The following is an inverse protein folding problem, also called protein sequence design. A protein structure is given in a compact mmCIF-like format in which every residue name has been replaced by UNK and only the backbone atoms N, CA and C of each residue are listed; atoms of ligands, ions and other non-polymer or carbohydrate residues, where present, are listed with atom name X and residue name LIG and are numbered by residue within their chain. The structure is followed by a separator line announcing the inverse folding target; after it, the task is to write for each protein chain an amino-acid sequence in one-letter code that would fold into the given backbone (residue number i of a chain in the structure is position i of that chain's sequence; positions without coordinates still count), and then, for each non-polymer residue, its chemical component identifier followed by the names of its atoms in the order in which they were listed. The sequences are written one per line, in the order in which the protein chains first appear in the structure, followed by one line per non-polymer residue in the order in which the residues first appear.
data_IF_760363378451
#
_entry.id   IF_760363378451
#
_cell.length_a   1.000
_cell.length_b   1.000
_cell.length_c   1.000
_cell.angle_alpha   90.00
_cell.angle_beta   90.00
_cell.angle_gamma   90.00
#
_symmetry.space_group_name_H-M   'P 1'
#
loop_
_entity.id
_entity.type
_entity.pdbx_description
1 polymer ?
#
# COMPACT_ATOMS: atom_id res chain seq x y z
N UNK A 1 -4.74 13.15 -21.99
CA UNK A 1 -6.12 12.51 -21.89
C UNK A 1 -6.56 12.24 -19.91
N UNK A 2 -7.26 12.93 -20.17
CA UNK A 2 -8.16 12.92 -18.64
C UNK A 2 -8.98 11.78 -18.46
N UNK A 3 -9.15 11.15 -19.44
CA UNK A 3 -10.19 9.30 -19.03
C UNK A 3 -9.00 8.39 -20.10
N UNK A 4 -9.87 7.27 -19.40
CA UNK A 4 -9.33 6.12 -20.80
C UNK A 4 -10.25 6.12 -21.84
N UNK A 5 -9.62 5.80 -22.76
CA UNK A 5 -10.35 5.78 -24.44
C UNK A 5 -11.71 4.20 -24.07
N UNK A 6 -12.60 4.26 -24.74
CA UNK A 6 -13.63 3.37 -24.80
C UNK A 6 -13.36 1.97 -25.29
N UNK A 7 -13.83 1.24 -24.24
CA UNK A 7 -13.14 0.01 -24.10
C UNK A 7 -13.61 -0.65 -25.38
N UNK A 8 -13.37 -1.86 -25.82
CA UNK A 8 -13.79 -2.52 -26.68
C UNK A 8 -15.06 -3.64 -25.92
N UNK A 9 -15.90 -3.98 -26.57
CA UNK A 9 -16.79 -4.84 -26.03
C UNK A 9 -16.84 -5.84 -25.08
N UNK A 10 -17.28 -6.29 -23.79
CA UNK A 10 -16.73 -6.96 -22.78
C UNK A 10 -17.91 -7.02 -21.48
N UNK A 11 -18.17 -7.78 -20.64
CA UNK A 11 -18.73 -8.19 -19.25
C UNK A 11 -18.15 -8.55 -18.81
N UNK A 12 -18.28 -8.03 -17.16
CA UNK A 12 -17.89 -8.27 -15.60
C UNK A 12 -17.69 -9.94 -16.01
N UNK A 13 -16.69 -9.96 -14.91
CA UNK A 13 -16.18 -11.81 -14.64
C UNK A 13 -15.41 -11.65 -13.03
N UNK A 14 -15.12 -10.69 -12.55
CA UNK A 14 -14.62 -10.28 -11.21
C UNK A 14 -14.42 -9.22 -10.95
N UNK A 15 -14.66 -8.85 -9.65
CA UNK A 15 -13.72 -7.43 -9.45
C UNK A 15 -12.93 -7.56 -7.84
N UNK A 16 -12.07 -6.90 -8.12
CA UNK A 16 -11.22 -7.05 -6.99
C UNK A 16 -11.02 -5.38 -6.58
N UNK A 17 -11.36 -5.22 -5.23
CA UNK A 17 -10.68 -4.04 -4.72
C UNK A 17 -9.81 -3.89 -3.18
N UNK A 18 -9.25 -3.28 -3.27
CA UNK A 18 -8.35 -3.11 -2.67
C UNK A 18 -8.31 -1.49 -1.70
N UNK A 19 -8.52 -1.15 -0.52
CA UNK A 19 -8.55 -0.12 0.21
C UNK A 19 -7.41 0.09 0.96
N UNK A 20 -6.60 0.86 1.48
CA UNK A 20 -5.70 1.80 1.89
C UNK A 20 -6.22 2.67 2.99
N UNK A 21 -6.57 2.60 4.24
CA UNK A 21 -7.01 4.39 5.17
C UNK A 21 -5.63 4.74 6.05
N UNK A 22 -5.36 5.44 6.39
CA UNK A 22 -4.38 5.56 7.13
C UNK A 22 -4.71 6.73 8.48
N UNK A 23 -4.34 6.25 9.58
CA UNK A 23 -4.65 6.85 10.75
C UNK A 23 -3.43 7.47 11.49
N UNK A 24 -3.70 8.51 12.64
CA UNK A 24 -2.40 8.79 13.24
C UNK A 24 -3.46 8.33 15.31
N UNK A 25 -2.45 7.55 15.43
CA UNK A 25 -2.77 7.51 16.71
C UNK A 25 -2.18 8.35 18.21
N UNK A 26 -3.31 8.35 18.92
CA UNK A 26 -2.86 9.39 20.08
C UNK A 26 -1.13 8.93 20.90
N UNK A 27 -1.12 7.81 20.38
CA UNK A 27 0.44 7.44 21.25
C UNK A 27 1.53 8.08 20.21
N UNK A 28 0.78 8.44 18.99
CA UNK A 28 2.06 8.85 17.59
C UNK A 28 2.70 8.37 16.99
N UNK A 29 1.65 6.73 17.17
CA UNK A 29 2.26 5.65 15.92
C UNK A 29 0.92 6.24 14.78
N UNK A 30 1.44 5.28 13.35
CA UNK A 30 0.62 5.25 12.55
C UNK A 30 0.08 3.93 12.10
N UNK A 31 -1.72 3.99 11.99
CA UNK A 31 -2.08 2.58 11.86
C UNK A 31 -2.39 2.56 10.03
N UNK A 32 -2.23 1.61 9.42
CA UNK A 32 -2.60 1.63 8.34
C UNK A 32 -3.84 0.52 7.99
N UNK A 33 -4.67 0.45 7.56
CA UNK A 33 -6.15 -0.35 7.59
C UNK A 33 -6.40 -0.39 5.99
N UNK A 34 -5.66 -1.83 5.68
CA UNK A 34 -5.76 -2.52 4.43
C UNK A 34 -6.95 -3.38 4.37
N UNK A 35 -7.73 -3.39 3.29
CA UNK A 35 -8.57 -4.32 2.91
C UNK A 35 -8.27 -4.82 1.57
N UNK A 36 -8.69 -6.61 1.22
CA UNK A 36 -8.91 -6.81 -0.17
C UNK A 36 -10.30 -7.42 0.05
N UNK A 37 -11.25 -6.80 -1.35
CA UNK A 37 -12.32 -7.70 -1.36
C UNK A 37 -12.39 -8.33 -3.08
N UNK A 38 -12.63 -9.62 -3.09
CA UNK A 38 -13.02 -10.35 -3.99
C UNK A 38 -14.11 -10.63 -4.67
N UNK A 39 -15.01 -10.50 -5.42
CA UNK A 39 -16.32 -10.94 -5.86
C UNK A 39 -16.25 -11.93 -7.36
N UNK A 40 -16.96 -12.54 -7.78
CA UNK A 40 -16.96 -12.81 -8.93
C UNK A 40 -18.86 -12.52 -9.61
N UNK A 41 -18.92 -12.13 -10.73
CA UNK A 41 -19.90 -11.71 -11.81
C UNK A 41 -20.38 -12.25 -11.76
N UNK A 42 -20.82 -13.77 -11.81
CA UNK A 42 -21.44 -15.16 -12.10
C UNK A 42 -21.29 -15.70 -10.30
N UNK A 43 -22.60 -16.59 -10.41
CA UNK A 43 -22.44 -17.75 -9.43
C UNK A 43 -20.91 -19.07 -9.63
N UNK A 44 -20.93 -19.08 -8.26
CA UNK A 44 -19.84 -19.80 -8.26
C UNK A 44 -20.14 -21.17 -7.38
N UNK A 45 -19.26 -22.07 -7.15
CA UNK A 45 -19.54 -23.16 -6.05
C UNK A 45 -18.11 -23.50 -5.16
N UNK A 46 -17.96 -22.56 -3.82
CA UNK A 46 -17.06 -23.06 -3.30
C UNK A 46 -17.01 -24.63 -2.28
N UNK A 47 -15.82 -25.65 -2.26
CA UNK A 47 -15.88 -26.25 -1.34
C UNK A 47 -16.62 -26.32 -0.10
N UNK A 48 -15.90 -25.57 0.43
CA UNK A 48 -16.54 -25.26 2.49
C UNK A 48 -17.99 -24.53 2.12
N UNK A 49 -17.92 -23.35 1.61
CA UNK A 49 -18.87 -22.36 1.16
C UNK A 49 -20.05 -23.01 0.26
N UNK A 50 -20.35 -23.83 -0.54
CA UNK A 50 -21.49 -24.24 -1.22
C UNK A 50 -21.48 -23.17 -2.21
N UNK A 51 -22.80 -22.92 -2.51
CA UNK A 51 -23.04 -22.17 -3.77
C UNK A 51 -23.05 -20.82 -3.32
N UNK A 52 -22.16 -19.21 -4.31
CA UNK A 52 -22.07 -18.22 -3.63
C UNK A 52 -22.79 -17.30 -5.34
N UNK A 53 -23.62 -16.70 -4.45
CA UNK A 53 -24.20 -15.71 -5.49
C UNK A 53 -23.30 -14.11 -6.44
N UNK A 54 -23.24 -14.49 -7.25
CA UNK A 54 -22.49 -12.84 -7.75
C UNK A 54 -22.70 -11.61 -7.00
N UNK A 55 -21.27 -11.37 -6.87
CA UNK A 55 -21.16 -10.70 -6.31
C UNK A 55 -20.83 -10.60 -4.52
N UNK A 56 -21.53 -11.62 -3.98
CA UNK A 56 -20.62 -12.77 -2.66
C UNK A 56 -19.17 -12.53 -2.76
N UNK A 57 -18.68 -11.72 -2.03
CA UNK A 57 -17.18 -12.14 -1.32
C UNK A 57 -16.74 -13.03 -1.24
N UNK A 58 -15.86 -13.88 -2.32
CA UNK A 58 -14.87 -15.27 -2.09
C UNK A 58 -13.84 -14.86 -0.71
N UNK A 59 -13.27 -13.60 -1.04
CA UNK A 59 -12.08 -13.25 -0.04
C UNK A 59 -12.29 -11.71 0.35
N UNK A 60 -12.81 -11.71 1.64
CA UNK A 60 -12.83 -10.33 2.33
C UNK A 60 -12.00 -10.41 3.82
N UNK A 61 -10.33 -9.64 3.46
CA UNK A 61 -9.31 -9.67 4.49
C UNK A 61 -9.04 -8.67 4.50
N UNK A 62 -8.45 -8.56 5.81
CA UNK A 62 -8.03 -7.27 6.32
C UNK A 62 -7.05 -6.84 6.89
N UNK A 63 -5.83 -5.92 6.90
CA UNK A 63 -4.48 -6.17 7.64
C UNK A 63 -4.51 -4.59 8.09
N UNK A 64 -3.89 -4.86 9.44
CA UNK A 64 -3.41 -3.43 10.58
C UNK A 64 -2.22 -3.69 9.78
N UNK A 65 -1.47 -2.51 9.72
CA UNK A 65 -0.17 -2.31 9.89
C UNK A 65 -0.17 -1.06 11.16
N UNK A 66 0.74 -1.41 12.23
CA UNK A 66 0.55 -0.20 12.60
C UNK A 66 2.35 0.41 12.98
N UNK A 67 2.82 1.67 12.58
CA UNK A 67 4.20 2.09 11.80
C UNK A 67 4.98 2.93 12.85
N UNK A 68 5.70 3.00 13.55
CA UNK A 68 6.40 4.31 13.85
C UNK A 68 6.73 5.17 12.51
N UNK A 69 7.47 6.80 13.07
CA UNK A 69 7.71 7.77 12.33
C UNK A 69 8.84 7.23 11.94
N UNK A 70 9.86 6.14 11.49
CA UNK A 70 10.48 5.08 11.13
C UNK A 70 9.94 4.42 10.01
N UNK A 71 9.31 3.87 9.49
CA UNK A 71 8.04 3.18 9.20
C UNK A 71 8.71 1.75 9.18
N UNK A 72 8.76 1.63 10.85
CA UNK A 72 8.95 0.25 11.07
C UNK A 72 7.71 -0.56 11.63
N UNK A 73 7.20 -1.64 11.48
CA UNK A 73 5.89 -2.33 11.64
C UNK A 73 6.50 -2.05 13.12
N UNK A 74 5.52 -1.58 14.33
CA UNK A 74 5.60 -2.04 15.64
C UNK A 74 4.37 -3.10 16.21
N UNK A 75 3.03 -3.38 15.56
CA UNK A 75 2.28 -4.25 15.41
C UNK A 75 1.76 -4.37 14.03
N UNK A 76 1.29 -5.97 13.47
CA UNK A 76 0.74 -6.35 12.81
C UNK A 76 -0.94 -7.37 13.49
N UNK A 77 -1.90 -6.91 12.55
CA UNK A 77 -2.97 -7.60 12.63
C UNK A 77 -3.85 -7.88 11.22
N UNK A 78 -4.36 -9.46 11.60
CA UNK A 78 -5.39 -9.58 10.23
C UNK A 78 -6.67 -9.94 10.89
N UNK A 79 -7.63 -9.93 10.10
CA UNK A 79 -9.07 -10.85 10.24
C UNK A 79 -9.50 -10.89 8.75
N UNK A 80 -9.68 -12.26 8.13
CA UNK A 80 -10.29 -13.01 7.65
C UNK A 80 -11.12 -13.41 7.28
N UNK A 81 -12.74 -12.37 7.26
CA UNK A 81 -14.30 -12.61 7.53
C UNK A 81 -14.51 -13.65 6.31
N UNK A 82 -14.27 -13.95 5.09
CA UNK A 82 -14.85 -14.28 3.61
C UNK A 82 -13.17 -15.33 3.33
N UNK A 83 -13.11 -16.70 3.08
CA UNK A 83 -12.43 -17.27 2.64
C UNK A 83 -13.14 -18.76 1.99
N UNK A 84 -11.93 -18.68 0.95
CA UNK A 84 -12.22 -20.10 0.51
C UNK A 84 -11.99 -21.38 1.21
N UNK A 85 -11.37 -21.46 2.08
CA UNK A 85 -10.35 -22.63 3.18
C UNK A 85 -10.08 -22.02 4.67
N UNK A 86 -10.49 -22.77 5.10
CA UNK A 86 -10.38 -22.59 6.92
C UNK A 86 -9.37 -22.55 7.22
N UNK A 87 -8.20 -23.42 6.71
CA UNK A 87 -7.06 -23.45 7.01
C UNK A 87 -6.04 -21.89 6.35
N UNK A 88 -6.89 -21.20 5.50
CA UNK A 88 -6.08 -19.51 5.59
C UNK A 88 -6.41 -18.85 6.29
N UNK A 89 -7.17 -18.89 7.76
CA UNK A 89 -6.59 -18.33 8.57
C UNK A 89 -5.43 -18.52 9.75
N UNK A 90 -4.66 -19.67 9.24
CA UNK A 90 -3.66 -19.68 9.88
C UNK A 90 -2.46 -18.60 9.62
N UNK A 91 -3.13 -18.04 8.62
CA UNK A 91 -1.70 -16.89 7.90
C UNK A 91 -2.28 -15.39 8.82
N UNK A 92 -2.99 -15.53 9.70
CA UNK A 92 -3.58 -14.31 10.05
C UNK A 92 -3.06 -14.32 11.76
N UNK A 93 -1.96 -15.37 11.99
CA UNK A 93 -1.28 -15.70 13.32
C UNK A 93 0.21 -15.07 13.53
N UNK A 94 0.88 -16.40 13.62
CA UNK A 94 2.48 -16.13 13.72
C UNK A 94 3.23 -15.69 12.58
N UNK A 95 2.37 -16.21 11.48
CA UNK A 95 3.15 -15.58 9.87
C UNK A 95 3.43 -14.06 10.25
N UNK A 96 1.81 -13.74 9.92
CA UNK A 96 1.86 -11.85 10.22
C UNK A 96 2.76 -11.49 11.18
N UNK A 97 3.31 -12.09 12.48
CA UNK A 97 3.74 -11.61 12.99
C UNK A 97 5.36 -11.67 12.91
N UNK A 98 5.97 -12.02 11.96
CA UNK A 98 7.06 -11.99 11.47
C UNK A 98 7.20 -11.01 10.59
N UNK A 99 6.22 -9.52 9.87
CA UNK A 99 6.40 -8.23 9.84
C UNK A 99 6.93 -7.74 10.91
N UNK A 100 6.53 -7.71 12.12
CA UNK A 100 7.24 -6.43 12.85
C UNK A 100 8.75 -6.59 13.22
N UNK A 101 9.00 -5.57 13.72
CA UNK A 101 10.16 -4.91 13.40
C UNK A 101 11.07 -4.28 11.90
N UNK A 102 9.79 -4.87 11.09
CA UNK A 102 10.47 -4.83 9.34
C UNK A 102 10.15 -3.34 9.31
N UNK A 103 11.13 -2.45 8.55
CA UNK A 103 11.09 -1.30 8.05
C UNK A 103 10.37 -1.23 6.54
N UNK A 104 9.44 -0.77 6.08
CA UNK A 104 9.19 -0.61 4.85
C UNK A 104 10.06 0.71 4.04
N UNK A 105 10.76 0.42 3.07
CA UNK A 105 11.75 0.89 2.13
C UNK A 105 12.35 0.16 1.46
N UNK A 106 13.68 0.50 0.90
CA UNK A 106 14.26 0.07 0.41
C UNK A 106 14.23 -1.63 -0.12
N UNK A 107 14.34 -2.49 -0.83
CA UNK A 107 13.91 -4.33 -0.82
C UNK A 107 12.41 -4.66 0.23
N UNK A 108 11.94 -3.41 0.28
CA UNK A 108 10.62 -3.88 1.13
C UNK A 108 10.10 -5.57 0.19
N UNK A 109 9.45 -5.64 -0.85
CA UNK A 109 9.01 -6.88 -1.58
C UNK A 109 10.03 -8.30 -0.82
N UNK A 110 11.38 -7.69 -0.98
CA UNK A 110 12.47 -9.09 -0.48
C UNK A 110 12.15 -9.70 0.81
N UNK A 111 11.87 -8.27 1.74
CA UNK A 111 11.70 -8.79 3.05
C UNK A 111 10.20 -8.92 3.49
N UNK A 112 9.29 -9.32 2.89
CA UNK A 112 8.17 -9.67 2.64
C UNK A 112 8.45 -10.68 2.42
N UNK A 113 8.88 -11.08 1.18
CA UNK A 113 8.78 -12.09 0.84
C UNK A 113 10.00 -13.39 1.78
N UNK A 114 10.77 -12.86 2.26
CA UNK A 114 11.42 -13.50 3.36
C UNK A 114 10.98 -13.82 4.74
N UNK A 115 9.88 -13.01 4.90
CA UNK A 115 9.22 -13.60 6.21
C UNK A 115 7.96 -14.16 6.18
N UNK A 116 7.27 -13.93 5.15
CA UNK A 116 5.82 -14.56 4.57
C UNK A 116 5.41 -14.91 3.38
N UNK A 117 6.82 -15.53 2.54
CA UNK A 117 6.90 -15.85 1.46
C UNK A 117 6.28 -16.90 0.89
N UNK A 118 5.67 -17.49 -0.39
CA UNK A 118 5.76 -18.85 -0.19
C UNK A 118 4.72 -19.67 0.02
N UNK A 119 4.88 -20.71 0.96
CA UNK A 119 3.42 -21.37 1.60
C UNK A 119 3.79 -20.86 3.34
N UNK A 120 4.70 -19.92 3.68
CA UNK A 120 4.90 -19.56 5.34
C UNK A 120 3.74 -18.35 5.35
N UNK A 121 3.17 -17.91 4.52
CA UNK A 121 1.94 -16.93 4.49
C UNK A 121 0.99 -17.05 3.56
N UNK A 122 -0.51 -16.30 3.27
CA UNK A 122 -0.85 -15.99 2.36
C UNK A 122 -0.33 -15.02 1.25
N UNK A 123 -1.10 -15.36 0.18
CA UNK A 123 -1.30 -14.15 -1.38
C UNK A 123 -1.47 -12.89 -0.29
N UNK A 124 -2.86 -13.05 -0.46
CA UNK A 124 -3.73 -12.13 -0.16
C UNK A 124 -3.33 -10.81 0.98
N UNK A 125 -2.93 -11.52 2.01
CA UNK A 125 -1.78 -10.17 2.49
C UNK A 125 -0.57 -10.48 2.47
N UNK A 126 0.15 -10.90 1.81
CA UNK A 126 1.10 -10.26 1.17
C UNK A 126 0.70 -9.10 -0.24
N UNK A 127 0.04 -9.36 -0.87
CA UNK A 127 -0.45 -7.99 -1.54
C UNK A 127 -1.27 -6.98 -1.08
N UNK A 128 -1.42 -7.14 0.14
CA UNK A 128 -2.08 -6.08 1.16
C UNK A 128 -0.80 -5.23 1.45
N UNK A 129 0.11 -6.48 2.23
CA UNK A 129 1.29 -5.88 3.27
C UNK A 129 2.48 -5.11 2.12
N UNK A 130 2.62 -5.17 0.75
CA UNK A 130 3.21 -5.07 -0.24
C UNK A 130 2.76 -3.66 -0.81
N UNK A 131 1.32 -3.10 -0.88
CA UNK A 131 0.88 -2.23 -1.33
C UNK A 131 0.80 -1.10 -0.05
N UNK A 132 0.81 -1.13 0.99
CA UNK A 132 1.07 -0.28 2.28
C UNK A 132 1.82 0.37 2.17
N UNK A 133 3.16 0.18 2.04
CA UNK A 133 4.35 0.88 2.03
C UNK A 133 4.06 2.47 1.29
N UNK A 134 3.24 2.06 0.09
CA UNK A 134 3.13 3.08 -1.06
C UNK A 134 2.03 3.81 -0.22
N UNK A 135 1.24 4.02 0.30
CA UNK A 135 -0.03 4.60 1.13
C UNK A 135 0.63 5.14 2.11
N UNK A 136 1.84 4.07 3.02
CA UNK A 136 2.34 4.90 4.18
C UNK A 136 3.03 6.33 3.66
N UNK A 137 3.93 6.00 2.59
CA UNK A 137 5.07 7.20 2.04
C UNK A 137 4.45 8.45 1.78
N UNK A 138 2.85 8.14 1.10
CA UNK A 138 2.34 9.26 0.70
C UNK A 138 1.16 9.92 1.85
N UNK A 139 0.60 9.37 2.83
CA UNK A 139 -0.37 9.87 3.85
C UNK A 139 1.18 10.41 4.87
N UNK A 140 1.95 9.84 5.23
CA UNK A 140 2.59 10.28 6.66
C UNK A 140 3.78 11.37 7.01
N UNK A 141 4.16 11.46 5.46
CA UNK A 141 5.62 12.29 5.46
C UNK A 141 4.61 13.67 5.04
N UNK A 142 2.92 13.76 4.47
CA UNK A 142 2.68 15.17 4.00
C UNK A 142 1.92 15.42 5.05
N UNK A 143 1.25 14.83 6.48
CA UNK A 143 0.98 14.71 7.48
C UNK A 143 1.61 15.96 8.60
N UNK A 144 2.92 14.98 8.60
CA UNK A 144 4.04 15.21 9.34
C UNK A 144 4.59 16.83 8.95
N UNK A 145 4.66 17.29 7.78
CA UNK A 145 4.86 18.51 7.52
C UNK A 145 4.49 19.38 7.66
N UNK A 146 2.86 19.29 7.67
CA UNK A 146 1.65 20.33 7.58
C UNK A 146 1.41 20.49 9.61
N UNK A 147 1.70 19.36 10.20
CA UNK A 147 1.51 19.45 11.83
C UNK A 147 2.66 20.40 12.34
N UNK A 148 3.64 20.49 11.89
CA UNK A 148 4.65 21.58 12.13
C UNK A 148 5.18 22.41 11.81
N UNK A 149 3.93 23.38 11.01
CA UNK A 149 3.85 24.43 10.66
C UNK A 149 4.89 24.62 9.61
N UNK A 150 5.79 23.88 8.91
CA UNK A 150 6.33 24.10 7.86
C UNK A 150 5.84 24.56 6.50
N UNK A 151 4.74 24.98 7.00
CA UNK A 151 3.93 25.40 5.27
C UNK A 151 4.78 26.18 4.40
N UNK A 152 6.15 26.38 4.88
CA UNK A 152 6.60 27.53 3.73
C UNK A 152 6.40 26.61 2.41
N UNK A 153 7.02 27.35 1.35
CA UNK A 153 7.36 26.31 -0.06
C UNK A 153 8.14 25.63 -0.26
N UNK A 154 7.97 24.58 -0.07
CA UNK A 154 8.28 23.15 -0.54
C UNK A 154 10.04 23.27 -0.65
N UNK A 155 10.81 22.84 0.30
CA UNK A 155 12.32 23.30 0.36
C UNK A 155 12.91 24.35 0.77
N UNK A 156 11.69 25.11 1.31
CA UNK A 156 12.14 26.53 1.49
C UNK A 156 13.37 26.09 2.94
N UNK A 157 14.63 26.14 2.84
CA UNK A 157 15.53 25.91 4.18
C UNK A 157 16.23 24.27 4.23
N UNK A 158 15.90 23.59 2.96
CA UNK A 158 16.88 22.27 3.24
C UNK A 158 17.89 22.02 1.94
N UNK A 159 18.75 21.86 2.32
CA UNK A 159 20.08 21.59 1.27
C UNK A 159 19.55 19.94 0.60
N UNK A 160 18.90 19.30 1.25
CA UNK A 160 18.69 18.24 0.80
C UNK A 160 16.93 17.81 -0.14
N UNK A 161 16.70 17.10 -1.02
CA UNK A 161 15.72 17.57 -1.85
C UNK A 161 14.52 16.41 -1.22
N UNK A 162 13.39 16.61 -1.13
CA UNK A 162 12.45 16.18 -0.18
C UNK A 162 12.83 14.49 -0.58
N UNK A 163 11.68 13.46 0.09
CA UNK A 163 12.12 12.06 -0.44
C UNK A 163 11.56 11.46 -1.70
N UNK A 164 10.11 12.14 -1.93
CA UNK A 164 9.75 12.20 -3.26
C UNK A 164 10.18 12.59 -4.79
N UNK A 165 11.47 13.25 -4.34
CA UNK A 165 11.83 13.73 -5.61
C UNK A 165 12.70 12.23 -6.03
N UNK A 166 12.48 12.63 -7.93
CA UNK A 166 13.33 11.11 -8.00
C UNK A 166 12.25 9.96 -8.14
N UNK A 167 11.30 10.15 -7.51
CA UNK A 167 10.36 9.08 -7.27
C UNK A 167 9.43 8.57 -8.27
N UNK A 168 8.97 9.50 -8.75
CA UNK A 168 8.01 9.54 -10.07
C UNK A 168 8.28 10.46 -10.80
N UNK A 169 7.77 10.05 -12.28
CA UNK A 169 7.68 10.50 -13.76
C UNK A 169 7.70 12.52 -13.30
N UNK A 170 6.87 12.70 -12.81
CA UNK A 170 6.42 14.64 -12.71
C UNK A 170 7.60 14.88 -11.65
N UNK A 171 8.10 14.01 -10.71
CA UNK A 171 9.40 15.10 -9.59
C UNK A 171 10.59 14.29 -9.72
N UNK A 172 10.81 13.94 -11.41
CA UNK A 172 12.14 13.27 -11.62
C UNK A 172 12.80 15.06 -11.49
N UNK A 173 13.89 14.87 -11.42
CA UNK A 173 15.25 15.96 -10.99
C UNK A 173 15.76 16.93 -12.10
N UNK A 174 15.38 15.97 -13.45
CA UNK A 174 15.42 17.10 -14.59
C UNK A 174 13.75 17.19 -15.45
N UNK A 175 13.34 17.27 -14.92
CA UNK A 175 11.92 17.59 -15.15
C UNK A 175 11.15 18.84 -15.13
N UNK A 176 10.19 18.94 -15.66
CA UNK A 176 9.03 20.50 -15.77
C UNK A 176 9.28 20.95 -14.41
N UNK A 177 8.45 20.08 -13.83
CA UNK A 177 7.74 20.57 -12.74
C UNK A 177 8.72 20.49 -11.10
N UNK A 178 9.93 19.95 -11.36
CA UNK A 178 11.38 20.34 -10.66
C UNK A 178 12.12 21.71 -10.88
N UNK A 179 11.88 21.88 -12.52
CA UNK A 179 12.43 22.89 -12.50
C UNK A 179 11.48 24.62 -12.37
N UNK A 180 9.97 24.10 -12.87
CA UNK A 180 9.16 25.37 -12.32
C UNK A 180 8.56 25.46 -10.02
N UNK A 181 8.57 24.12 -9.64
CA UNK A 181 8.46 24.15 -7.99
C UNK A 181 9.33 23.92 -7.13
N UNK A 182 10.65 23.80 -7.85
CA UNK A 182 11.78 23.32 -6.66
C UNK A 182 13.10 23.71 -7.90
N UNK A 183 13.95 24.36 -8.10
CA UNK A 183 14.54 24.87 -8.94
C UNK A 183 15.98 24.76 -8.00
N UNK A 184 15.89 24.84 -7.46
CA UNK A 184 17.42 24.32 -6.21
C UNK A 184 17.96 23.03 -6.44
N UNK A 185 16.83 22.19 -6.74
CA UNK A 185 17.05 20.56 -6.52
C UNK A 185 17.09 20.42 -8.58
N UNK A 186 17.02 21.19 -9.49
CA UNK A 186 16.96 20.65 -10.94
C UNK A 186 18.00 20.49 -11.03
N UNK A 187 18.53 19.34 -11.55
CA UNK A 187 19.51 18.83 -12.79
C UNK A 187 19.49 18.74 -14.10
N UNK A 188 20.15 19.54 -14.91
CA UNK A 188 20.13 19.22 -16.29
C UNK A 188 20.04 18.01 -16.62
N UNK A 189 19.65 17.88 -17.93
CA UNK A 189 19.93 16.38 -18.48
C UNK A 189 21.65 16.11 -18.66
N UNK A 190 21.92 15.69 -18.55
CA UNK A 190 23.78 15.11 -19.28
C UNK A 190 23.28 15.40 -20.70
N UNK A 191 23.91 16.07 -21.71
CA UNK A 191 24.51 16.13 -23.29
C UNK A 191 24.67 14.62 -23.62
N UNK A 192 23.92 13.95 -24.48
CA UNK A 192 24.58 12.78 -24.89
C UNK A 192 25.90 13.19 -25.77
#
# INVERSE_FOLDING_TARGET
MTELPAAAPRRPIHTRRIQFEGFLRDDGLWDIDCELSDTKAIEITLNERGVLPPGEPIHLIRVRLTVDDGFTIRDAQAAMAKVPWGECHEASSEPLRKLVGLTMGPGWRKKIDGAIGGVAGCTHIRELVFNAATAAFQMIPHYREMEKGSAGPRGAGSDQPPFYMGQCMSWRFDGPVVQRVAPQFYRQPKAD
#
